data_IF_802041850033
#
_entry.id   IF_802041850033
#
_cell.length_a   1.000
_cell.length_b   1.000
_cell.length_c   1.000
_cell.angle_alpha   90.00
_cell.angle_beta   90.00
_cell.angle_gamma   90.00
#
_symmetry.space_group_name_H-M   'P 1'
#
loop_
_entity.id
_entity.type
_entity.pdbx_description
1 polymer ?
#
# COMPACT_ATOMS: atom_id res chain seq x y z
N UNK A 1 23.84 24.66 -3.77
CA UNK A 1 23.00 24.90 -2.56
C UNK A 1 21.29 24.77 -3.54
N UNK A 2 21.65 25.25 -4.67
CA UNK A 2 20.01 24.84 -5.55
C UNK A 2 19.73 23.27 -5.73
N UNK A 3 20.94 22.88 -5.96
CA UNK A 3 20.53 21.45 -7.10
C UNK A 3 20.36 20.38 -5.57
N UNK A 4 20.71 20.83 -4.15
CA UNK A 4 20.17 20.30 -3.05
C UNK A 4 18.98 20.00 -2.93
N UNK A 5 18.87 21.54 -2.74
CA UNK A 5 16.73 22.00 -2.62
C UNK A 5 16.09 20.99 -3.41
N UNK A 6 16.97 20.97 -4.79
CA UNK A 6 16.03 20.47 -5.65
C UNK A 6 15.74 19.16 -6.03
N UNK A 7 16.79 18.47 -5.67
CA UNK A 7 16.87 17.31 -5.10
C UNK A 7 15.70 16.60 -3.76
N UNK A 8 16.33 17.42 -3.10
CA UNK A 8 15.17 16.75 -1.26
C UNK A 8 13.34 16.82 -2.06
N UNK A 9 13.48 18.46 -2.46
CA UNK A 9 12.17 18.32 -3.10
C UNK A 9 11.38 17.77 -4.15
N UNK A 10 12.31 17.02 -4.58
CA UNK A 10 11.80 15.61 -5.68
C UNK A 10 11.59 14.46 -4.99
N UNK A 11 12.63 14.19 -4.29
CA UNK A 11 11.96 12.81 -3.39
C UNK A 11 11.35 13.24 -2.10
N UNK A 12 10.68 14.38 -1.98
CA UNK A 12 9.80 14.64 -1.06
C UNK A 12 8.32 14.50 -1.88
N UNK A 13 8.32 14.85 -3.24
CA UNK A 13 7.33 14.71 -4.07
C UNK A 13 7.30 13.27 -4.78
N UNK A 14 8.09 12.61 -3.89
CA UNK A 14 8.06 10.96 -4.76
C UNK A 14 7.43 10.56 -3.58
N UNK A 15 7.36 11.01 -2.35
CA UNK A 15 6.85 9.94 -1.06
C UNK A 15 5.18 10.83 -1.01
N UNK A 16 5.22 12.16 -1.57
CA UNK A 16 3.74 12.76 -1.17
C UNK A 16 3.03 13.54 -1.71
N UNK A 17 1.90 13.69 -2.62
CA UNK A 17 1.11 14.38 -3.51
C UNK A 17 1.77 15.97 -3.57
N UNK A 18 1.92 16.13 -4.62
CA UNK A 18 2.33 17.07 -5.09
C UNK A 18 1.73 18.77 -4.28
N UNK A 19 0.85 18.49 -4.01
CA UNK A 19 0.07 19.91 -3.16
C UNK A 19 0.28 19.35 -1.58
N UNK A 20 0.30 18.49 -1.45
CA UNK A 20 0.87 18.55 0.14
C UNK A 20 2.38 18.48 0.43
N UNK A 21 3.22 17.79 -0.45
CA UNK A 21 4.86 18.18 -0.56
C UNK A 21 4.68 19.85 -0.58
N UNK A 22 4.01 20.76 -1.40
CA UNK A 22 3.98 21.96 -1.29
C UNK A 22 3.63 22.66 0.00
N UNK A 23 2.73 22.14 0.89
CA UNK A 23 2.04 22.64 1.89
C UNK A 23 3.11 22.04 3.18
N UNK A 24 4.25 21.41 2.87
CA UNK A 24 5.51 21.01 4.18
C UNK A 24 6.18 22.22 3.53
N UNK A 25 6.33 22.45 2.47
CA UNK A 25 7.61 23.44 1.84
C UNK A 25 7.46 25.03 1.89
N UNK A 26 6.41 25.18 2.13
CA UNK A 26 6.52 26.79 2.22
C UNK A 26 5.63 27.03 3.31
N UNK A 27 5.60 26.30 4.29
CA UNK A 27 5.11 26.96 6.23
C UNK A 27 5.99 27.24 6.75
N UNK A 28 6.23 28.21 7.19
CA UNK A 28 6.61 28.31 8.48
C UNK A 28 5.85 27.66 9.75
N UNK A 29 5.91 26.53 10.08
CA UNK A 29 4.85 25.74 11.00
C UNK A 29 5.11 25.43 12.14
N UNK A 30 4.28 25.78 13.02
CA UNK A 30 4.29 25.02 14.57
C UNK A 30 4.64 23.27 14.14
N UNK A 31 6.14 22.72 14.25
CA UNK A 31 6.27 21.47 14.09
C UNK A 31 4.72 20.37 14.25
N UNK A 32 3.99 20.65 15.39
CA UNK A 32 2.86 19.89 16.13
C UNK A 32 1.60 19.29 15.24
N UNK A 33 1.24 20.44 14.49
CA UNK A 33 -0.17 20.43 13.69
C UNK A 33 0.16 19.52 12.65
N UNK A 34 -1.12 18.62 12.34
CA UNK A 34 -1.03 17.33 11.55
C UNK A 34 -1.81 17.76 10.45
N UNK A 35 -1.18 17.35 9.64
CA UNK A 35 -2.05 17.65 7.78
C UNK A 35 -3.06 16.72 7.49
N UNK A 36 -4.57 17.46 7.97
CA UNK A 36 -5.65 16.79 7.39
C UNK A 36 -6.54 17.82 6.00
N UNK A 37 -7.29 16.90 5.41
CA UNK A 37 -7.98 18.01 4.42
C UNK A 37 -9.31 16.85 4.22
N UNK A 38 -10.30 17.77 4.05
CA UNK A 38 -11.76 16.85 3.42
C UNK A 38 -11.59 17.51 1.97
N UNK A 39 -12.26 15.86 1.69
CA UNK A 39 -12.58 16.79 -0.07
C UNK A 39 -13.95 15.91 0.05
N UNK A 40 -14.70 16.46 -0.69
CA UNK A 40 -16.40 16.44 -0.84
C UNK A 40 -16.44 15.54 -1.56
N UNK A 41 -16.10 15.72 -2.91
CA UNK A 41 -15.98 14.98 -4.42
C UNK A 41 -14.70 14.00 -5.08
N UNK A 42 -14.38 12.68 -4.37
CA UNK A 42 -13.72 12.17 -4.78
C UNK A 42 -14.07 10.90 -5.37
N UNK A 43 -13.13 10.16 -6.27
CA UNK A 43 -12.85 8.85 -6.79
C UNK A 43 -12.15 7.79 -6.60
N UNK A 44 -12.59 6.76 -6.01
CA UNK A 44 -11.43 5.29 -5.00
C UNK A 44 -11.65 4.86 -6.38
N UNK A 45 -10.19 3.94 -6.63
CA UNK A 45 -9.94 2.82 -7.09
C UNK A 45 -9.51 1.77 -6.25
N UNK A 46 -9.62 0.53 -6.10
CA UNK A 46 -8.84 -0.72 -5.84
C UNK A 46 -8.92 -1.48 -7.23
N UNK A 47 -7.71 -2.03 -7.81
CA UNK A 47 -7.31 -2.90 -8.61
C UNK A 47 -6.88 -3.92 -8.37
N UNK A 48 -7.37 -5.06 -7.42
CA UNK A 48 -5.82 -6.56 -7.52
C UNK A 48 -6.02 -7.32 -8.32
N UNK A 49 -4.76 -7.88 -8.01
CA UNK A 49 -4.53 -8.97 -8.89
C UNK A 49 -4.88 -10.61 -8.33
N UNK A 50 -6.18 -10.86 -7.93
CA UNK A 50 -5.98 -11.87 -6.79
C UNK A 50 -5.35 -13.69 -7.06
N UNK A 51 -5.32 -13.89 -8.65
CA UNK A 51 -4.42 -14.80 -8.75
C UNK A 51 -2.91 -14.57 -8.96
N UNK A 52 -2.17 -13.56 -8.45
CA UNK A 52 -1.05 -13.40 -8.19
C UNK A 52 -0.88 -14.43 -6.77
N UNK A 53 -1.28 -14.55 -5.62
CA UNK A 53 -1.30 -15.02 -4.77
C UNK A 53 -0.97 -16.70 -4.75
N UNK A 54 -1.40 -17.14 -5.74
CA UNK A 54 -1.09 -18.29 -6.32
C UNK A 54 -0.14 -19.11 -6.95
N UNK A 55 0.31 -17.89 -7.82
CA UNK A 55 1.94 -17.46 -8.90
C UNK A 55 2.52 -17.57 -7.70
N UNK A 56 2.57 -16.78 -6.18
CA UNK A 56 3.51 -16.83 -5.31
C UNK A 56 4.12 -18.04 -4.90
N UNK A 57 5.61 -18.11 -5.22
CA UNK A 57 6.16 -19.36 -4.71
C UNK A 57 8.19 -18.67 -4.07
N UNK A 58 7.95 -18.85 -2.83
CA UNK A 58 9.55 -19.05 -2.64
C UNK A 58 10.45 -20.27 -2.67
N UNK A 59 9.80 -21.33 -3.27
CA UNK A 59 11.06 -22.24 -3.88
C UNK A 59 11.29 -22.11 -5.02
N UNK A 60 11.04 -20.91 -5.67
CA UNK A 60 11.77 -20.69 -7.20
C UNK A 60 12.43 -19.16 -6.59
N UNK A 61 14.05 -19.14 -6.90
CA UNK A 61 14.66 -17.94 -6.51
C UNK A 61 14.06 -17.03 -5.22
N UNK A 62 13.84 -18.04 -4.05
CA UNK A 62 13.65 -17.09 -2.81
C UNK A 62 12.37 -16.22 -3.16
N UNK A 63 11.53 -16.43 -4.36
CA UNK A 63 10.35 -15.42 -4.01
C UNK A 63 10.41 -14.31 -4.95
N UNK A 64 11.74 -13.69 -5.87
CA UNK A 64 12.74 -12.85 -6.30
C UNK A 64 11.99 -12.67 -7.61
N UNK A 65 11.40 -13.30 -8.39
CA UNK A 65 11.13 -13.36 -9.78
C UNK A 65 9.70 -12.94 -9.62
N UNK A 66 8.75 -13.28 -8.43
CA UNK A 66 7.57 -13.27 -8.37
C UNK A 66 7.37 -11.32 -8.05
N UNK A 67 8.30 -11.40 -7.04
CA UNK A 67 7.96 -9.67 -6.76
C UNK A 67 9.07 -8.56 -8.21
N UNK A 68 9.54 -9.09 -8.69
CA UNK A 68 10.34 -8.53 -10.05
C UNK A 68 8.76 -8.52 -10.92
N UNK A 69 8.15 -9.44 -11.58
CA UNK A 69 7.25 -9.23 -12.08
C UNK A 69 6.30 -8.28 -11.49
N UNK A 70 5.90 -8.71 -10.47
CA UNK A 70 4.98 -7.85 -9.81
C UNK A 70 5.03 -6.31 -9.80
N UNK A 71 6.39 -6.23 -9.54
CA UNK A 71 6.99 -4.41 -10.21
C UNK A 71 7.28 -4.27 -11.53
N UNK A 72 6.88 -4.58 -12.55
CA UNK A 72 7.07 -5.16 -14.04
C UNK A 72 5.18 -4.69 -14.08
N UNK A 73 4.33 -5.24 -13.51
CA UNK A 73 3.00 -4.95 -13.81
C UNK A 73 2.81 -3.34 -12.92
N UNK A 74 3.05 -3.34 -11.99
CA UNK A 74 2.78 -1.70 -11.07
C UNK A 74 3.71 -0.67 -11.43
N UNK A 75 5.26 -1.19 -12.01
CA UNK A 75 5.56 0.11 -13.11
C UNK A 75 4.95 0.32 -14.63
N UNK A 76 3.95 -0.56 -15.10
CA UNK A 76 3.25 -0.33 -16.08
C UNK A 76 2.01 0.41 -16.04
N UNK A 77 1.29 0.14 -14.78
CA UNK A 77 0.45 1.35 -14.62
C UNK A 77 0.75 2.01 -14.02
N UNK A 78 2.19 2.41 -13.58
CA UNK A 78 2.30 4.09 -12.94
C UNK A 78 2.52 4.57 -14.31
N UNK A 79 3.04 3.88 -15.16
CA UNK A 79 3.13 4.76 -16.68
C UNK A 79 1.79 5.46 -17.78
N UNK A 80 1.16 4.45 -17.30
CA UNK A 80 -0.34 5.41 -17.28
C UNK A 80 -0.80 6.19 -16.97
N UNK A 81 -0.46 6.45 -15.44
CA UNK A 81 -0.56 7.49 -14.98
C UNK A 81 0.25 9.12 -15.74
N UNK A 82 1.21 8.40 -16.00
CA UNK A 82 1.92 9.86 -16.65
C UNK A 82 0.91 10.56 -17.91
N UNK A 83 0.56 9.78 -18.73
CA UNK A 83 -0.85 10.21 -19.47
C UNK A 83 -1.53 11.76 -19.13
N UNK A 84 -1.08 12.86 -19.76
CA UNK A 84 -2.05 14.09 -19.51
C UNK A 84 -3.96 13.92 -19.03
N UNK A 85 -4.47 12.74 -19.76
CA UNK A 85 -5.46 12.52 -19.41
C UNK A 85 -5.95 11.97 -17.79
N UNK A 86 -5.31 11.59 -17.07
CA UNK A 86 -4.82 10.44 -15.84
C UNK A 86 -4.10 11.62 -15.13
N UNK A 87 -4.05 12.86 -15.49
CA UNK A 87 -3.66 13.88 -14.16
C UNK A 87 -4.07 14.46 -13.01
N UNK A 88 -5.95 13.79 -12.77
CA UNK A 88 -6.27 14.40 -12.13
C UNK A 88 -6.46 13.00 -11.56
N UNK A 89 -5.39 11.88 -11.14
CA UNK A 89 -5.73 10.67 -10.48
C UNK A 89 -4.40 10.54 -9.64
N UNK A 90 -4.12 10.39 -8.46
CA UNK A 90 -2.79 9.96 -7.75
C UNK A 90 -2.93 8.99 -7.18
N UNK A 91 -1.71 8.53 -7.45
CA UNK A 91 -1.96 6.70 -6.74
C UNK A 91 -1.60 6.59 -5.02
N UNK A 92 -2.49 6.99 -4.32
CA UNK A 92 -2.02 6.60 -2.83
C UNK A 92 -0.88 5.10 -2.33
N UNK A 93 -1.25 3.64 -2.70
CA UNK A 93 -0.34 3.32 -2.60
C UNK A 93 -0.46 1.93 -3.01
N UNK A 94 0.12 1.40 -3.06
CA UNK A 94 0.35 -0.35 -3.12
C UNK A 94 0.36 -1.36 -2.32
N UNK A 95 -0.96 -2.48 -2.02
CA UNK A 95 -1.06 -2.89 -0.91
C UNK A 95 -0.56 -4.65 -1.58
N UNK A 96 0.37 -5.60 -1.16
CA UNK A 96 0.63 -6.60 -1.80
C UNK A 96 0.33 -6.74 -3.23
N UNK A 97 -0.54 -6.93 -4.23
CA UNK A 97 -0.92 -7.30 -5.35
C UNK A 97 -2.22 -6.33 -5.53
N UNK A 98 -2.68 -5.33 -4.93
CA UNK A 98 -3.40 -4.74 -4.96
C UNK A 98 -3.24 -2.91 -5.25
N UNK A 99 -3.85 -2.15 -6.18
CA UNK A 99 -3.46 -0.67 -6.70
C UNK A 99 -4.15 0.14 -6.26
N UNK A 100 -3.82 0.71 -5.13
CA UNK A 100 -4.83 1.93 -4.98
C UNK A 100 -4.79 3.00 -5.48
N UNK A 101 -5.46 4.05 -5.85
CA UNK A 101 -5.77 5.22 -6.26
C UNK A 101 -6.86 5.96 -6.59
N UNK A 102 -6.76 7.60 -6.21
CA UNK A 102 -8.12 7.96 -6.69
C UNK A 102 -7.37 9.61 -7.02
N UNK A 103 -8.87 10.11 -7.55
CA UNK A 103 -9.18 11.24 -8.65
C UNK A 103 -9.89 11.95 -7.38
N UNK A 104 -9.32 13.66 -7.75
CA UNK A 104 -10.41 14.66 -6.67
C UNK A 104 -9.42 15.05 -5.67
N UNK A 105 -8.29 14.61 -5.37
CA UNK A 105 -7.40 14.77 -4.35
C UNK A 105 -6.61 16.27 -4.60
N UNK A 106 -6.20 16.93 -5.27
CA UNK A 106 -5.88 17.97 -6.16
C UNK A 106 -6.71 19.08 -5.59
N UNK A 107 -6.42 19.98 -4.88
CA UNK A 107 -7.11 21.33 -5.02
C UNK A 107 -7.40 21.88 -5.94
N UNK A 108 -6.89 21.80 -7.06
CA UNK A 108 -6.73 22.38 -8.46
C UNK A 108 -8.04 21.44 -9.63
N UNK A 109 -8.43 20.04 -8.96
CA UNK A 109 -9.29 19.03 -9.35
C UNK A 109 -10.61 19.39 -8.69
N UNK A 110 -10.78 20.03 -7.86
CA UNK A 110 -11.86 20.29 -6.82
C UNK A 110 -12.82 20.91 -7.06
N UNK A 111 -12.98 21.82 -8.61
CA UNK A 111 -13.83 22.15 -9.30
C UNK A 111 -14.45 21.59 -10.36
N UNK A 112 -13.59 19.84 -10.53
CA UNK A 112 -14.88 19.40 -11.90
C UNK A 112 -15.69 18.59 -11.24
N UNK A 113 -16.28 18.24 -12.15
CA UNK A 113 -17.42 17.46 -11.71
C UNK A 113 -17.19 15.86 -11.52
N UNK A 114 -17.74 15.20 -10.33
CA UNK A 114 -17.96 13.83 -10.35
C UNK A 114 -17.89 12.64 -11.69
N UNK A 115 -18.63 13.27 -12.55
CA UNK A 115 -18.46 12.82 -13.78
C UNK A 115 -17.00 12.71 -14.63
N UNK A 116 -16.55 14.14 -14.75
CA UNK A 116 -15.17 14.22 -15.17
C UNK A 116 -14.27 13.04 -14.71
N UNK A 117 -14.20 13.36 -13.04
CA UNK A 117 -13.56 12.52 -12.26
C UNK A 117 -13.69 11.18 -12.37
N UNK A 118 -14.66 10.21 -12.36
CA UNK A 118 -15.39 8.99 -12.18
C UNK A 118 -14.93 8.49 -13.80
N UNK A 119 -15.12 9.53 -15.06
CA UNK A 119 -14.52 8.88 -16.49
C UNK A 119 -13.22 9.18 -16.08
N UNK A 120 -12.35 9.83 -15.85
CA UNK A 120 -10.99 9.59 -16.00
C UNK A 120 -10.49 8.14 -14.87
N UNK A 121 -11.24 8.15 -14.01
CA UNK A 121 -10.68 6.62 -13.54
C UNK A 121 -11.31 5.42 -13.87
N UNK A 122 -12.25 5.70 -14.55
CA UNK A 122 -13.23 4.41 -15.47
C UNK A 122 -12.11 3.97 -16.48
N UNK A 123 -11.84 5.01 -17.34
CA UNK A 123 -10.92 5.03 -18.67
C UNK A 123 -9.00 4.14 -18.50
N UNK A 124 -8.59 5.10 -17.10
CA UNK A 124 -7.66 4.10 -16.56
C UNK A 124 -7.97 2.91 -16.41
N UNK A 125 -8.83 2.57 -15.57
CA UNK A 125 -9.29 1.16 -15.21
C UNK A 125 -9.29 -0.07 -16.72
N UNK A 126 -9.97 0.91 -17.26
CA UNK A 126 -9.71 0.14 -18.87
C UNK A 126 -8.73 -0.20 -19.51
N UNK A 127 -7.45 0.59 -19.00
CA UNK A 127 -6.28 0.58 -19.70
C UNK A 127 -5.44 -0.18 -19.20
N UNK A 128 -5.71 -0.09 -17.66
CA UNK A 128 -4.99 -0.99 -16.77
C UNK A 128 -5.33 -2.63 -16.95
N UNK A 129 -6.71 -2.94 -17.41
CA UNK A 129 -7.18 -4.27 -17.88
C UNK A 129 -6.15 -4.75 -19.39
N UNK A 130 -6.22 -3.71 -20.37
CA UNK A 130 -5.45 -3.80 -21.45
C UNK A 130 -3.53 -3.71 -21.01
N UNK A 131 -2.99 -3.16 -20.55
CA UNK A 131 -2.10 -3.30 -19.73
C UNK A 131 -1.66 -4.92 -19.37
N UNK A 132 -2.26 -5.41 -18.38
CA UNK A 132 -2.23 -6.67 -17.89
C UNK A 132 -2.16 -7.22 -18.79
N UNK A 133 -3.15 -7.38 -19.32
CA UNK A 133 -2.78 -8.03 -20.84
C UNK A 133 -1.91 -8.29 -21.66
N UNK A 134 -1.16 -7.54 -21.63
CA UNK A 134 -0.09 -7.43 -22.71
C UNK A 134 1.20 -7.90 -21.67
N UNK A 135 1.33 -7.60 -20.18
CA UNK A 135 2.37 -8.01 -19.99
C UNK A 135 1.91 -10.08 -19.59
N UNK A 136 0.39 -10.35 -19.41
CA UNK A 136 0.59 -11.53 -19.79
C UNK A 136 0.85 -12.18 -21.13
N UNK A 137 0.71 -11.64 -22.13
CA UNK A 137 1.58 -11.92 -23.69
C UNK A 137 3.36 -12.02 -23.24
N UNK A 138 3.40 -11.71 -23.04
CA UNK A 138 4.86 -11.14 -22.69
C UNK A 138 5.83 -11.98 -21.54
N UNK A 139 5.29 -12.62 -20.59
CA UNK A 139 5.55 -13.72 -19.74
C UNK A 139 4.99 -15.06 -19.51
N UNK A 140 4.10 -14.77 -20.34
CA UNK A 140 3.49 -16.73 -20.48
C UNK A 140 2.67 -16.23 -19.00
N UNK A 141 1.92 -15.67 -18.62
CA UNK A 141 1.29 -15.82 -17.36
C UNK A 141 -0.35 -15.61 -17.94
N UNK A 142 -1.58 -15.55 -17.05
CA UNK A 142 -2.57 -15.85 -17.17
C UNK A 142 -3.16 -14.93 -15.69
N UNK A 143 -2.74 -13.33 -15.66
CA UNK A 143 -3.15 -12.48 -14.26
C UNK A 143 -4.66 -11.88 -14.42
N UNK A 144 -5.18 -12.06 -13.74
CA UNK A 144 -6.69 -11.46 -13.89
C UNK A 144 -6.78 -10.04 -13.20
N UNK A 145 -7.13 -9.04 -13.69
CA UNK A 145 -7.37 -8.14 -12.43
C UNK A 145 -8.74 -8.46 -11.84
N UNK A 146 -9.20 -7.33 -10.91
CA UNK A 146 -10.10 -7.25 -10.36
C UNK A 146 -10.53 -5.76 -10.10
N UNK A 147 -11.32 -4.93 -10.38
CA UNK A 147 -11.58 -3.79 -9.79
C UNK A 147 -12.70 -3.07 -8.97
N UNK A 148 -12.30 -2.19 -7.96
CA UNK A 148 -13.64 -1.66 -7.65
C UNK A 148 -13.67 -0.18 -7.67
N UNK A 149 -14.72 0.61 -8.10
CA UNK A 149 -14.57 1.59 -8.26
C UNK A 149 -15.91 2.59 -7.55
N UNK A 150 -15.68 3.46 -6.56
CA UNK A 150 -16.87 4.35 -5.97
C UNK A 150 -16.26 5.73 -5.54
N UNK A 151 -17.47 6.67 -6.01
CA UNK A 151 -16.96 8.18 -5.61
C UNK A 151 -17.81 8.35 -4.39
N UNK A 152 -17.26 9.68 -3.83
CA UNK A 152 -17.32 10.04 -2.38
C UNK A 152 -16.78 11.00 -1.78
N UNK A 153 -17.20 11.49 -0.76
CA UNK A 153 -16.20 12.52 0.36
C UNK A 153 -15.48 11.24 0.70
N UNK A 154 -13.94 11.93 1.09
CA UNK A 154 -12.87 11.35 1.62
C UNK A 154 -12.60 12.57 2.74
N UNK A 155 -11.37 11.70 3.59
CA UNK A 155 -10.29 12.76 4.51
C UNK A 155 -8.69 12.17 4.18
N UNK A 156 -8.51 13.45 3.18
CA UNK A 156 -6.66 12.77 3.45
C UNK A 156 -5.89 12.98 3.90
N UNK A 157 -4.77 12.79 4.32
CA UNK A 157 -4.00 13.40 5.61
C UNK A 157 -2.74 12.55 5.74
N UNK A 158 -1.37 13.08 6.30
CA UNK A 158 0.03 12.49 6.64
C UNK A 158 -0.02 12.20 8.00
N UNK A 159 0.37 10.77 7.88
CA UNK A 159 0.50 10.09 9.22
C UNK A 159 2.24 9.94 9.24
N UNK A 160 2.41 9.50 10.26
CA UNK A 160 4.02 8.81 10.96
C UNK A 160 4.83 9.39 11.29
N UNK A 161 5.67 9.50 12.21
CA UNK A 161 6.29 10.83 12.93
C UNK A 161 7.93 10.81 12.40
N UNK A 162 8.40 9.10 11.89
CA UNK A 162 9.13 9.19 11.26
C UNK A 162 9.77 8.41 9.62
N UNK A 163 8.40 7.99 9.70
CA UNK A 163 8.16 7.67 7.88
C UNK A 163 6.61 8.34 7.74
N UNK A 164 6.93 9.42 7.29
CA UNK A 164 5.29 10.15 6.76
C UNK A 164 4.71 9.40 6.25
N UNK A 165 3.33 8.95 5.54
CA UNK A 165 2.80 7.86 4.79
C UNK A 165 1.41 8.82 4.35
N UNK A 166 1.31 9.91 3.41
CA UNK A 166 0.10 10.07 3.24
C UNK A 166 -1.27 8.57 2.86
N UNK A 167 -1.79 9.06 3.25
CA UNK A 167 -3.72 8.20 2.95
C UNK A 167 -4.58 8.54 2.68
N UNK A 168 -5.60 8.27 2.45
CA UNK A 168 -7.35 8.94 2.32
C UNK A 168 -7.98 7.59 3.01
N UNK A 169 -8.86 8.31 3.92
CA UNK A 169 -9.63 7.62 4.74
C UNK A 169 -11.53 8.13 4.57
N UNK A 170 -12.26 7.39 5.00
CA UNK A 170 -14.02 7.47 4.62
C UNK A 170 -14.13 6.18 3.89
N UNK A 171 -16.20 6.13 4.28
CA UNK A 171 -16.76 5.08 3.67
C UNK A 171 -16.97 5.16 2.37
N UNK A 172 -16.40 6.01 1.49
CA UNK A 172 -16.22 5.66 -0.28
C UNK A 172 -14.97 4.97 -0.25
N UNK A 173 -14.06 5.07 0.43
CA UNK A 173 -12.29 4.18 0.56
C UNK A 173 -13.51 2.67 1.19
N UNK A 174 -14.28 2.16 1.97
CA UNK A 174 -14.49 1.06 2.46
C UNK A 174 -15.06 0.47 1.43
N UNK A 175 -16.55 1.12 1.12
CA UNK A 175 -16.98 1.04 -0.21
C UNK A 175 -16.42 0.59 -1.57
N UNK A 176 -15.24 1.11 -1.56
CA UNK A 176 -14.38 1.07 -3.24
C UNK A 176 -13.96 -0.23 -3.02
N UNK A 177 -13.18 -0.46 -2.11
CA UNK A 177 -12.37 -1.83 -1.43
C UNK A 177 -13.66 -3.34 -1.25
N UNK A 178 -14.27 -2.68 -1.18
CA UNK A 178 -15.79 -3.75 -1.38
C UNK A 178 -16.09 -4.10 -2.39
N UNK A 179 -16.46 -3.10 -3.36
CA UNK A 179 -16.41 -3.67 -4.50
C UNK A 179 -15.37 -4.18 -5.36
N UNK A 180 -14.16 -3.91 -5.03
CA UNK A 180 -12.94 -4.76 -5.38
C UNK A 180 -13.28 -6.10 -4.64
N UNK A 181 -12.76 -6.30 -3.23
CA UNK A 181 -13.01 -7.75 -3.02
C UNK A 181 -14.73 -8.85 -3.07
N UNK A 182 -15.63 -7.87 -3.09
CA UNK A 182 -16.88 -8.94 -3.61
C UNK A 182 -16.81 -8.98 -5.30
N UNK A 183 -16.06 -8.34 -6.45
CA UNK A 183 -16.14 -8.22 -7.72
C UNK A 183 -15.77 -9.69 -7.96
N UNK A 184 -16.20 -10.03 -9.47
CA UNK A 184 -15.72 -10.89 -10.29
C UNK A 184 -14.32 -10.84 -10.74
N UNK A 185 -13.68 -11.88 -10.99
CA UNK A 185 -12.17 -11.85 -11.65
C UNK A 185 -12.36 -11.08 -13.10
N UNK A 186 -11.34 -10.16 -13.98
CA UNK A 186 -12.15 -9.62 -14.84
C UNK A 186 -12.84 -8.89 -15.04
N UNK A 187 -12.88 -7.92 -13.99
CA UNK A 187 -14.13 -7.22 -14.13
C UNK A 187 -14.11 -5.98 -13.37
N UNK A 188 -14.36 -4.84 -13.84
CA UNK A 188 -14.87 -3.37 -13.03
C UNK A 188 -16.22 -3.43 -12.13
N UNK A 189 -16.38 -3.33 -11.09
CA UNK A 189 -17.53 -3.24 -10.56
C UNK A 189 -17.79 -2.10 -10.05
N UNK A 190 -18.65 -1.57 -9.84
CA UNK A 190 -18.95 0.33 -9.84
C UNK A 190 -20.65 -0.23 -8.73
N UNK A 191 -20.76 0.82 -7.33
CA UNK A 191 -21.90 0.97 -6.71
C UNK A 191 -23.01 1.39 -7.80
N UNK A 192 -24.35 1.57 -7.60
CA UNK A 192 -25.72 1.88 -8.55
C UNK A 192 -25.43 3.70 -8.88
N UNK A 193 -25.07 4.22 -7.63
CA UNK A 193 -24.49 5.64 -7.83
C UNK A 193 -23.66 5.99 -8.68
N UNK A 194 -22.81 5.08 -9.06
CA UNK A 194 -21.35 5.19 -9.98
C UNK A 194 -21.67 5.14 -11.62
N UNK A 195 -22.58 3.41 -11.18
CA UNK A 195 -22.70 3.33 -12.49
C UNK A 195 -23.78 4.28 -13.30
N UNK A 196 -24.59 5.11 -12.97
CA UNK A 196 -25.53 6.34 -13.47
C UNK A 196 -24.98 7.21 -14.15
N UNK A 197 -23.94 8.04 -13.28
CA UNK A 197 -23.32 9.03 -13.55
C UNK A 197 -22.03 8.46 -14.89
N UNK A 198 -21.69 7.52 -14.84
CA UNK A 198 -20.57 6.75 -15.73
C UNK A 198 -21.72 6.46 -17.09
N UNK A 199 -23.12 6.01 -17.32
CA UNK A 199 -23.91 6.12 -18.38
C UNK A 199 -24.03 7.63 -19.15
N UNK A 200 -24.08 8.22 -18.23
CA UNK A 200 -24.34 9.64 -18.51
C UNK A 200 -22.97 10.37 -19.08
N UNK A 201 -21.99 9.74 -18.75
CA UNK A 201 -20.54 10.09 -19.27
C UNK A 201 -19.89 9.08 -20.24
N UNK A 202 -21.14 8.64 -20.94
CA UNK A 202 -21.06 8.23 -21.81
C UNK A 202 -20.35 6.45 -21.68
N UNK A 203 -20.31 5.89 -20.59
CA UNK A 203 -19.60 4.26 -20.79
C UNK A 203 -20.89 3.15 -20.65
N UNK A 204 -20.74 2.26 -21.35
CA UNK A 204 -20.88 1.09 -21.10
C UNK A 204 -21.51 0.21 -19.54
N UNK A 205 -21.99 -0.29 -18.61
CA UNK A 205 -22.42 -0.41 -17.83
C UNK A 205 -23.26 -1.58 -17.66
N UNK A 206 -23.32 -2.78 -16.94
CA UNK A 206 -24.13 -3.55 -17.00
C UNK A 206 -25.03 -4.42 -15.62
N UNK A 207 -25.93 -4.30 -15.25
CA UNK A 207 -26.39 -4.93 -14.28
C UNK A 207 -25.71 -6.07 -13.30
N UNK A 208 -25.27 -6.07 -12.44
CA UNK A 208 -24.34 -7.15 -11.86
C UNK A 208 -25.66 -8.28 -10.81
N UNK A 209 -26.16 -7.46 -10.44
CA UNK A 209 -27.09 -7.89 -9.43
C UNK A 209 -26.58 -7.17 -8.10
N UNK A 210 -27.85 -7.53 -6.83
CA UNK A 210 -27.55 -7.24 -5.58
C UNK A 210 -26.35 -8.21 -5.07
N UNK A 211 -25.61 -7.30 -4.21
CA UNK A 211 -24.09 -7.86 -3.67
C UNK A 211 -24.28 -7.64 -1.64
N UNK A 212 -24.04 -8.25 -1.09
CA UNK A 212 -24.44 -8.26 0.38
C UNK A 212 -22.47 -7.12 0.51
N UNK A 213 -22.83 -6.38 1.27
CA UNK A 213 -21.69 -4.86 1.37
C UNK A 213 -21.74 -4.90 3.01
N UNK A 214 -20.61 -5.24 3.93
CA UNK A 214 -20.39 -5.26 5.14
C UNK A 214 -20.53 -3.94 5.73
N UNK A 215 -21.48 -3.69 6.65
CA UNK A 215 -21.89 -2.21 7.09
C UNK A 215 -22.48 -1.31 6.04
N UNK A 216 -23.16 -1.88 4.83
CA UNK A 216 -24.08 -0.95 3.38
C UNK A 216 -25.02 -1.79 3.55
N UNK A 217 -25.56 -2.98 4.02
CA UNK A 217 -26.30 -4.00 3.48
C UNK A 217 -26.03 -4.65 2.18
N UNK A 218 -27.31 -4.86 1.58
CA UNK A 218 -27.73 -4.78 0.41
C UNK A 218 -27.54 -3.64 -0.61
N UNK A 219 -26.68 -4.06 -1.80
CA UNK A 219 -26.00 -2.72 -2.59
C UNK A 219 -26.39 -3.63 -4.24
N UNK A 220 -27.26 -2.69 -4.66
CA UNK A 220 -27.11 -2.70 -6.29
C UNK A 220 -25.61 -2.14 -7.02
N UNK A 221 -25.22 -3.32 -7.73
CA UNK A 221 -24.17 -3.31 -8.43
C UNK A 221 -24.12 -3.55 -9.90
N UNK A 222 -22.89 -3.01 -10.31
CA UNK A 222 -22.69 -2.86 -12.00
C UNK A 222 -21.92 -3.06 -12.72
N UNK A 223 -21.21 -3.80 -13.58
CA UNK A 223 -19.87 -4.14 -13.73
C UNK A 223 -19.98 -2.74 -15.14
N UNK A 224 -18.54 -2.66 -15.24
CA UNK A 224 -18.17 -1.19 -16.11
C UNK A 224 -17.54 -2.12 -17.59
N UNK A 225 -17.99 -1.93 -18.82
CA UNK A 225 -17.65 -2.70 -19.81
C UNK A 225 -16.88 -2.43 -20.99
N UNK A 226 -16.87 -1.13 -20.93
CA UNK A 226 -16.09 -0.21 -22.11
C UNK A 226 -16.75 1.36 -22.01
N UNK A 227 -16.84 1.87 -22.78
CA UNK A 227 -17.34 3.14 -23.83
C UNK A 227 -18.61 3.39 -24.53
N UNK A 228 -19.18 3.82 -25.01
CA UNK A 228 -20.59 3.60 -25.66
C UNK A 228 -19.91 4.25 -26.89
N UNK A 229 -18.95 5.00 -27.04
CA UNK A 229 -18.60 5.44 -27.92
C UNK A 229 -16.94 5.66 -27.99
N UNK A 230 -16.26 4.77 -29.14
CA UNK A 230 -15.14 4.46 -29.16
C UNK A 230 -13.97 6.17 -29.58
N UNK A 231 -13.82 7.11 -28.63
CA UNK A 231 -12.84 7.67 -29.34
C UNK A 231 -11.46 8.02 -29.67
N UNK A 232 -11.71 8.35 -30.72
CA UNK A 232 -10.21 7.98 -31.72
C UNK A 232 -9.28 7.67 -31.08
N UNK A 233 -8.56 6.23 -31.12
CA UNK A 233 -7.34 6.05 -30.28
C UNK A 233 -6.21 6.61 -31.04
N UNK A 234 -6.13 8.08 -30.95
CA UNK A 234 -5.11 8.44 -31.28
C UNK A 234 -3.90 8.55 -30.29
N UNK A 235 -3.46 6.71 -30.18
CA UNK A 235 -2.31 6.57 -29.37
C UNK A 235 -1.22 6.91 -29.78
N UNK A 236 -0.38 8.08 -29.57
CA UNK A 236 0.76 8.14 -29.65
C UNK A 236 1.34 6.75 -29.01
N UNK A 237 1.49 5.23 -30.01
CA UNK A 237 1.78 4.10 -29.56
C UNK A 237 3.47 4.93 -29.43
N UNK A 238 4.06 5.55 -28.27
CA UNK A 238 5.58 5.25 -27.90
C UNK A 238 5.70 3.81 -27.68
N UNK A 239 6.83 3.79 -29.00
CA UNK A 239 7.01 2.20 -29.26
C UNK A 239 8.22 1.88 -28.29
N UNK A 240 6.96 1.45 -26.64
CA UNK A 240 7.65 0.49 -25.72
C UNK A 240 7.90 -0.28 -25.85
N UNK A 241 8.49 -0.81 -27.02
CA UNK A 241 9.31 -2.33 -27.32
C UNK A 241 10.36 -2.63 -26.65
N UNK A 242 10.02 -3.12 -25.18
CA UNK A 242 10.76 -4.13 -25.01
C UNK A 242 12.46 -3.13 -24.38
N UNK A 243 12.15 -2.54 -23.98
CA UNK A 243 13.51 -2.31 -23.53
C UNK A 243 13.59 -2.34 -22.01
N UNK A 244 12.91 -3.03 -21.33
CA UNK A 244 13.27 -3.09 -19.56
C UNK A 244 13.76 -4.40 -18.77
N UNK A 245 14.73 -4.46 -18.95
CA UNK A 245 15.56 -5.57 -17.95
C UNK A 245 15.14 -4.93 -16.97
N UNK A 246 15.67 -5.22 -15.75
CA UNK A 246 15.76 -5.17 -14.17
C UNK A 246 16.96 -4.07 -14.77
N UNK A 247 17.75 -4.04 -15.37
CA UNK A 247 18.68 -3.02 -15.31
C UNK A 247 18.33 -1.45 -16.36
N UNK A 248 17.17 -1.88 -16.61
CA UNK A 248 16.52 -0.40 -16.69
C UNK A 248 15.64 0.17 -16.29
N UNK A 249 15.34 -0.52 -14.99
CA UNK A 249 14.28 0.01 -13.79
C UNK A 249 15.22 0.20 -12.55
N UNK A 250 15.93 -0.30 -12.42
CA UNK A 250 17.43 0.15 -11.68
C UNK A 250 18.55 1.17 -12.21
N UNK A 251 18.07 1.07 -13.56
CA UNK A 251 18.75 2.54 -14.68
C UNK A 251 17.82 3.68 -14.90
N UNK A 252 16.50 3.29 -14.48
CA UNK A 252 15.11 4.37 -14.67
C UNK A 252 15.13 5.16 -13.22
N UNK A 253 15.33 4.29 -12.28
CA UNK A 253 15.85 4.61 -10.78
C UNK A 253 17.32 5.50 -10.69
N UNK A 254 18.26 5.00 -11.09
CA UNK A 254 19.32 5.29 -10.97
C UNK A 254 20.08 6.81 -11.99
N UNK A 255 18.67 6.59 -13.33
CA UNK A 255 18.83 7.76 -14.38
C UNK A 255 18.26 8.47 -13.81
N UNK A 256 17.53 8.96 -12.82
CA UNK A 256 16.46 9.52 -12.14
C UNK A 256 17.27 10.06 -11.17
N UNK A 257 18.30 9.00 -10.64
CA UNK A 257 19.12 9.69 -9.73
C UNK A 257 20.63 10.56 -10.06
N UNK A 258 20.53 10.14 -11.73
CA UNK A 258 21.93 10.83 -12.58
C UNK A 258 21.58 12.15 -13.11
N UNK A 259 20.41 11.92 -13.52
CA UNK A 259 19.40 13.32 -14.00
C UNK A 259 19.79 14.08 -12.76
N UNK A 260 19.14 14.10 -12.07
CA UNK A 260 19.45 14.68 -10.72
C UNK A 260 21.15 15.22 -10.40
N UNK A 261 21.75 14.45 -11.02
CA UNK A 261 23.18 15.13 -10.48
C UNK A 261 24.26 15.28 -11.75
N UNK A 262 23.54 15.77 -12.84
CA UNK A 262 23.99 16.07 -14.30
C UNK A 262 23.58 17.56 -13.91
N UNK A 263 23.14 18.24 -13.17
CA UNK A 263 23.11 19.62 -12.88
C UNK A 263 23.96 19.86 -12.49
N UNK A 264 25.61 19.22 -11.66
CA UNK A 264 26.23 19.67 -10.30
C UNK A 264 27.67 18.69 -10.60
N UNK A 265 28.40 19.33 -11.52
CA UNK A 265 29.80 19.60 -11.86
C UNK A 265 30.61 19.87 -10.56
N UNK A 266 30.62 18.30 -9.53
CA UNK A 266 32.15 19.09 -8.45
C UNK A 266 32.79 17.73 -8.32
N UNK A 267 34.05 17.22 -9.36
CA UNK A 267 35.22 16.56 -9.00
C UNK A 267 35.33 16.30 -7.38
N UNK A 268 35.22 14.83 -6.76
CA UNK A 268 36.80 14.63 -6.09
C UNK A 268 37.18 13.71 -6.55
N UNK A 269 38.62 13.97 -7.04
CA UNK A 269 39.72 13.28 -7.49
C UNK A 269 39.96 11.93 -6.31
N UNK A 270 39.70 11.14 -7.58
CA UNK A 270 40.40 9.41 -6.87
C UNK A 270 41.88 9.32 -6.63
N UNK A 271 42.89 9.54 -6.38
CA UNK A 271 44.43 8.84 -6.38
C UNK A 271 44.65 7.89 -6.72
N UNK A 272 44.66 8.10 -8.17
CA UNK A 272 45.26 7.05 -9.02
C UNK A 272 46.42 6.85 -8.52
N UNK A 273 46.91 4.95 -8.20
CA UNK A 273 48.43 5.01 -7.95
C UNK A 273 49.33 4.90 -9.13
N UNK A 274 50.59 5.55 -9.45
CA UNK A 274 51.13 5.76 -10.55
C UNK A 274 52.56 5.47 -9.99
N UNK A 275 52.66 3.99 -10.83
CA UNK A 275 54.22 3.54 -11.02
C UNK A 275 54.66 3.87 -11.74
N UNK A 276 55.63 4.64 -11.59
CA UNK A 276 56.69 4.40 -12.55
C UNK A 276 57.91 4.41 -12.02
N UNK A 277 59.16 3.62 -12.81
CA UNK A 277 60.45 2.90 -11.98
C UNK A 277 62.05 3.88 -11.79
N UNK A 278 62.38 3.40 -11.20
CA UNK A 278 64.23 3.39 -11.37
C UNK A 278 65.14 2.80 -10.25
N UNK A 279 65.60 1.69 -10.93
CA UNK A 279 66.92 1.35 -10.68
C UNK A 279 67.97 1.02 -9.44
N UNK A 280 68.31 0.51 -8.40
CA UNK A 280 69.63 0.29 -8.07
C UNK A 280 70.09 1.43 -6.77
N UNK A 281 70.42 0.89 -5.80
CA UNK A 281 71.80 0.58 -5.02
C UNK A 281 71.61 0.54 -3.36
N UNK A 282 72.44 -0.31 -2.98
CA UNK A 282 72.28 -0.61 -1.32
C UNK A 282 73.11 -0.01 -0.56
N UNK A 283 72.87 -0.60 1.12
CA UNK A 283 73.14 0.50 1.55
C UNK A 283 72.24 0.47 3.48
N UNK A 284 72.78 0.10 4.13
CA UNK A 284 72.34 -0.46 5.46
C UNK A 284 72.37 0.86 6.30
N UNK A 285 71.22 0.80 7.25
CA UNK A 285 71.37 1.23 8.63
C UNK A 285 69.90 1.57 9.20
N UNK A 286 70.02 1.38 10.72
CA UNK A 286 68.85 1.05 11.34
C UNK A 286 68.35 2.89 11.71
N UNK A 287 66.95 3.28 12.06
CA UNK A 287 66.57 3.12 13.62
C UNK A 287 65.08 3.26 13.73
N UNK A 288 64.74 3.19 14.95
CA UNK A 288 63.81 2.34 15.27
C UNK A 288 63.11 4.13 15.95
N UNK A 289 61.74 3.50 15.83
CA UNK A 289 60.74 4.63 16.32
C UNK A 289 59.08 3.57 16.75
N UNK A 290 59.45 4.29 18.64
CA UNK A 290 58.61 3.89 19.77
C UNK A 290 56.81 4.02 19.40
N UNK A 291 56.24 2.84 19.95
CA UNK A 291 54.99 2.75 19.65
C UNK A 291 54.30 2.88 21.44
N UNK A 292 53.49 3.94 21.32
CA UNK A 292 53.11 4.01 22.74
C UNK A 292 51.52 3.69 23.03
N UNK A 293 51.26 2.51 23.33
CA UNK A 293 50.04 1.84 23.70
C UNK A 293 49.64 2.76 24.73
N UNK A 294 47.96 2.97 24.86
CA UNK A 294 47.33 3.61 25.87
C UNK A 294 46.58 2.17 26.10
N UNK A 295 46.51 1.94 27.50
CA UNK A 295 45.33 0.79 27.72
C UNK A 295 44.22 1.39 28.71
N UNK A 296 42.97 0.73 28.67
CA UNK A 296 41.96 0.80 29.67
C UNK A 296 41.15 -0.59 29.41
N UNK A 297 40.68 -0.85 30.51
CA UNK A 297 40.03 -2.53 30.62
C UNK A 297 39.08 -2.37 30.74
N UNK A 298 37.86 -3.99 30.44
CA UNK A 298 36.89 -4.22 30.42
C UNK A 298 36.23 -4.45 31.82
N UNK A 299 35.22 -4.37 31.99
CA UNK A 299 34.09 -4.92 33.41
C UNK A 299 33.03 -5.97 32.57
N UNK A 300 33.33 -7.11 33.00
CA UNK A 300 32.06 -8.42 33.10
C UNK A 300 31.45 -8.22 34.12
N UNK A 301 29.72 -8.05 34.31
CA UNK A 301 29.12 -9.54 35.19
C UNK A 301 28.26 -9.79 34.05
N UNK A 302 27.70 -11.49 34.68
CA UNK A 302 26.82 -11.72 34.27
C UNK A 302 26.17 -12.90 35.09
N UNK A 303 24.90 -13.10 34.89
CA UNK A 303 24.06 -14.52 35.53
C UNK A 303 23.13 -14.71 37.09
N UNK A 304 21.92 -14.94 37.22
CA UNK A 304 21.44 -15.94 37.45
C UNK A 304 20.98 -16.02 38.97
N UNK A 305 19.31 -16.32 39.12
CA UNK A 305 19.13 -17.22 40.10
C UNK A 305 19.17 -17.70 41.32
N UNK A 306 18.07 -18.40 41.86
CA UNK A 306 17.98 -18.61 42.88
C UNK A 306 17.65 -18.32 44.72
N UNK A 307 16.99 -18.00 45.33
CA UNK A 307 15.73 -19.05 45.94
C UNK A 307 15.34 -18.43 47.51
N UNK A 308 14.17 -19.03 47.66
CA UNK A 308 13.06 -18.26 49.11
C UNK A 308 13.69 -18.37 50.24
N UNK A 309 13.67 -17.45 51.76
CA UNK A 309 13.23 -18.82 52.70
C UNK A 309 12.76 -17.53 53.54
N UNK A 310 11.31 -17.64 53.91
CA UNK A 310 11.02 -17.71 55.32
C UNK A 310 10.96 -16.41 56.09
N UNK A 311 9.89 -15.51 56.76
CA UNK A 311 8.92 -16.12 58.23
C UNK A 311 8.17 -14.88 57.90
N UNK A 312 6.82 -15.04 58.91
CA UNK A 312 6.43 -15.99 59.52
C UNK A 312 4.43 -16.05 59.80
N UNK A 313 4.29 -17.25 59.77
CA UNK A 313 3.24 -18.06 60.54
C UNK A 313 1.83 -17.45 60.90
N UNK A 314 0.80 -17.91 60.40
CA UNK A 314 -0.97 -18.14 60.78
C UNK A 314 -1.73 -18.24 61.80
N UNK A 315 -2.86 -18.17 62.10
CA UNK A 315 -3.80 -18.67 62.96
C UNK A 315 -5.27 -18.79 62.19
N UNK A 316 -5.60 -20.17 61.88
CA UNK A 316 -6.94 -21.02 61.95
C UNK A 316 -8.06 -20.08 62.44
N UNK A 317 -9.10 -20.70 62.41
CA UNK A 317 -9.00 -22.30 61.25
C UNK A 317 -10.67 -22.00 61.73
N UNK A 318 -11.36 -23.62 60.74
CA UNK A 318 -12.02 -24.35 60.54
C UNK A 318 -13.51 -24.30 60.69
N UNK A 319 -14.73 -24.82 60.47
CA UNK A 319 -15.06 -25.98 59.96
C UNK A 319 -16.56 -26.51 59.35
N UNK A 320 -16.90 -26.64 58.24
CA UNK A 320 -18.22 -27.48 57.69
C UNK A 320 -19.45 -27.70 58.74
N UNK A 321 -20.82 -27.55 58.19
CA UNK A 321 -21.55 -28.30 58.32
C UNK A 321 -22.82 -28.06 57.44
N UNK A 322 -23.74 -29.08 56.78
CA UNK A 322 -24.67 -29.55 56.04
C UNK A 322 -25.91 -28.95 57.07
N UNK A 323 -27.24 -28.37 56.29
CA UNK A 323 -28.19 -28.81 56.22
C UNK A 323 -29.35 -28.49 56.26
N UNK A 324 -30.90 -29.43 55.17
CA UNK A 324 -32.08 -28.92 54.19
C UNK A 324 -33.05 -28.20 55.27
N UNK A 325 -33.86 -27.25 54.30
CA UNK A 325 -34.58 -27.20 54.23
C UNK A 325 -36.21 -27.52 55.15
N UNK A 326 -37.24 -26.83 55.36
CA UNK A 326 -38.40 -26.44 54.15
C UNK A 326 -38.89 -25.20 54.79
N UNK A 327 -39.93 -24.42 53.94
CA UNK A 327 -41.00 -24.00 53.35
C UNK A 327 -40.90 -22.55 54.32
N UNK A 328 -41.93 -21.21 53.09
CA UNK A 328 -42.77 -21.32 52.33
C UNK A 328 -43.43 -20.45 51.92
N UNK A 329 -43.96 -19.86 50.75
CA UNK A 329 -44.82 -19.06 49.47
C UNK A 329 -44.66 -17.63 49.69
N UNK A 330 -44.82 -16.71 48.67
CA UNK A 330 -45.87 -16.95 47.68
C UNK A 330 -45.50 -16.04 46.30
N UNK A 331 -45.61 -16.24 45.32
CA UNK A 331 -46.03 -15.37 43.93
C UNK A 331 -45.53 -14.45 43.30
N UNK A 332 -45.80 -14.02 42.36
CA UNK A 332 -46.34 -15.25 40.87
C UNK A 332 -45.56 -15.30 39.88
N UNK A 333 -46.32 -16.20 38.49
CA UNK A 333 -45.88 -16.09 37.17
C UNK A 333 -45.20 -15.87 36.55
N UNK A 334 -44.20 -17.38 36.21
CA UNK A 334 -44.96 -18.16 34.66
C UNK A 334 -43.84 -17.57 33.59
N UNK A 335 -42.62 -17.79 33.42
CA UNK A 335 -41.90 -19.30 32.75
C UNK A 335 -42.79 -19.62 31.55
N UNK A 336 -42.16 -19.79 30.70
CA UNK A 336 -41.88 -21.46 30.07
C UNK A 336 -40.82 -21.38 28.52
N UNK A 337 -39.90 -21.23 28.33
CA UNK A 337 -38.88 -22.93 28.39
C UNK A 337 -38.84 -22.78 26.88
N UNK A 338 -37.51 -23.22 26.50
CA UNK A 338 -36.28 -24.04 26.36
C UNK A 338 -36.49 -25.10 25.85
N UNK A 339 -35.31 -25.99 25.34
CA UNK A 339 -34.85 -27.04 24.92
C UNK A 339 -35.41 -27.20 23.18
N UNK A 340 -34.45 -27.78 22.41
CA UNK A 340 -33.41 -29.10 22.63
C UNK A 340 -32.37 -29.29 21.04
N UNK A 341 -31.64 -29.95 21.55
CA UNK A 341 -30.52 -30.43 21.13
C UNK A 341 -30.09 -30.44 19.45
N UNK A 342 -28.69 -30.29 19.29
CA UNK A 342 -27.40 -31.09 19.74
C UNK A 342 -26.89 -31.75 17.96
N UNK A 343 -25.74 -31.91 17.68
CA UNK A 343 -25.17 -32.21 16.87
C UNK A 343 -23.88 -31.72 16.05
N UNK A 344 -23.36 -32.61 16.80
CA UNK A 344 -21.42 -32.20 16.41
C UNK A 344 -21.06 -32.78 14.75
N UNK A 345 -20.35 -31.47 14.12
CA UNK A 345 -19.64 -31.93 13.49
C UNK A 345 -18.30 -30.85 12.91
N UNK A 346 -17.57 -31.42 12.70
CA UNK A 346 -15.88 -30.92 12.20
C UNK A 346 -15.97 -29.67 11.83
N UNK A 347 -14.92 -28.75 12.35
CA UNK A 347 -14.48 -27.60 12.14
C UNK A 347 -12.80 -28.29 10.78
N UNK A 348 -13.30 -27.87 9.88
CA UNK A 348 -12.49 -27.81 8.75
C UNK A 348 -11.73 -25.92 8.97
N UNK A 349 -10.70 -25.79 9.02
CA UNK A 349 -9.59 -24.46 9.20
C UNK A 349 -9.93 -23.92 7.86
N UNK A 350 -10.20 -23.16 7.24
CA UNK A 350 -10.33 -22.15 5.99
C UNK A 350 -9.82 -20.92 6.98
N UNK A 351 -8.63 -20.36 6.85
CA UNK A 351 -7.76 -19.48 6.92
C UNK A 351 -8.22 -18.51 5.61
N UNK A 352 -9.37 -17.97 5.75
CA UNK A 352 -8.87 -16.76 5.04
C UNK A 352 -8.87 -15.81 5.48
N UNK A 353 -7.79 -14.69 4.84
CA UNK A 353 -6.74 -13.55 5.19
C UNK A 353 -8.11 -12.78 5.14
N UNK A 354 -8.10 -12.37 6.63
CA UNK A 354 -8.60 -10.84 6.83
C UNK A 354 -7.71 -9.97 6.74
N UNK A 355 -7.53 -9.38 5.70
CA UNK A 355 -6.56 -7.58 6.08
C UNK A 355 -8.20 -6.91 5.90
N UNK A 356 -7.99 -6.69 7.87
CA UNK A 356 -8.29 -5.67 8.47
C UNK A 356 -7.93 -4.45 8.32
N UNK A 357 -8.72 -3.40 7.25
CA UNK A 357 -7.96 -2.16 7.69
C UNK A 357 -9.07 -1.74 9.13
N UNK A 358 -8.49 -1.94 10.23
CA UNK A 358 -8.32 -1.14 11.40
C UNK A 358 -7.28 -0.43 11.48
N UNK A 359 -7.54 0.83 11.51
CA UNK A 359 -6.52 1.73 12.35
C UNK A 359 -7.64 2.81 12.66
#
# INVERSE_FOLDING_TARGET
MRELRHYNTQLLKNILPDHVASYFLTHDRNSEELYAQSYANCVVLFASIPNFANFYSEDVNNGVECIRLLNEIIFDFDQLMDDDRFRCIEKIKTISSTYMAASGLNPRDQGKTVGYLLGSVADLALSMKEALEDVNKHSFNNFKLRIGITHGPVVGGVIGAKKPVYDIWGNTVNEASRMDSTGTLDHIQVPKASAQVLETEGFRVQYRGVVAVKGKGEMETYYLTGRKIERSKSFGRSQYAHKHSMTAVLSAMVHNRKKQTLGSSLSVPSAKLQLRPRIATGGLSSLSFNFRKTSRSPHRLNRMQSEMSSTGRPKRGGSTVERRIPGESASGHSFSDIISTGSLKERSRDRTNETVINI
#
